data_IF_550504441681
#
_entry.id   IF_550504441681
#
_cell.length_a   1.000
_cell.length_b   1.000
_cell.length_c   1.000
_cell.angle_alpha   90.00
_cell.angle_beta   90.00
_cell.angle_gamma   90.00
#
_symmetry.space_group_name_H-M   'P 1'
#
loop_
_entity.id
_entity.type
_entity.pdbx_description
1 polymer ?
#
# COMPACT_ATOMS: atom_id res chain seq x y z
N UNK A 1 10.75 -12.32 -7.38
CA UNK A 1 11.84 -11.60 -6.88
C UNK A 1 12.10 -12.54 -5.99
N UNK A 2 13.89 -12.19 -5.21
CA UNK A 2 14.17 -12.94 -4.08
C UNK A 2 14.71 -11.97 -3.40
N UNK A 3 14.18 -11.75 -2.53
CA UNK A 3 14.10 -9.89 -1.40
C UNK A 3 15.37 -10.32 -0.78
N UNK A 4 15.51 -11.72 -0.19
CA UNK A 4 16.65 -11.96 0.91
C UNK A 4 17.95 -12.08 -0.17
N UNK A 5 17.88 -12.41 -0.95
CA UNK A 5 18.94 -12.20 -2.60
C UNK A 5 19.82 -10.32 -2.35
N UNK A 6 18.81 -9.51 -2.36
CA UNK A 6 18.55 -8.20 -2.57
C UNK A 6 18.86 -7.53 -1.61
N UNK A 7 18.58 -8.14 -0.16
CA UNK A 7 19.25 -7.67 0.86
C UNK A 7 20.97 -7.68 1.62
N UNK A 8 21.24 -8.95 1.09
CA UNK A 8 22.47 -9.70 0.95
C UNK A 8 23.48 -8.57 -0.05
N UNK A 9 22.69 -8.32 -0.95
CA UNK A 9 23.63 -7.64 -2.15
C UNK A 9 23.90 -5.88 -1.53
N UNK A 10 22.71 -5.48 -0.83
CA UNK A 10 22.56 -4.21 -0.17
C UNK A 10 23.81 -4.05 0.85
N UNK A 11 23.88 -5.16 1.57
CA UNK A 11 24.74 -5.34 2.85
C UNK A 11 25.97 -5.48 2.58
N UNK A 12 26.03 -6.72 1.17
CA UNK A 12 27.43 -5.95 0.93
C UNK A 12 27.76 -5.04 -0.21
N UNK A 13 27.64 -4.46 -0.48
CA UNK A 13 27.78 -2.83 -0.78
C UNK A 13 27.46 -2.09 -0.38
N UNK A 14 28.08 -1.16 0.30
CA UNK A 14 27.50 0.63 0.63
C UNK A 14 27.08 1.62 -0.29
N UNK A 15 27.53 0.90 -1.42
CA UNK A 15 27.42 2.08 -2.11
C UNK A 15 26.05 1.93 -3.21
N UNK A 16 25.63 0.70 -3.08
CA UNK A 16 24.72 0.03 -3.94
C UNK A 16 23.21 1.26 -3.16
N UNK A 17 22.03 1.38 -3.96
CA UNK A 17 20.91 1.50 -3.45
C UNK A 17 19.86 0.89 -4.62
N UNK A 18 18.38 0.18 -3.91
CA UNK A 18 17.94 -0.42 -4.39
C UNK A 18 16.16 0.32 -4.26
N UNK A 19 15.24 -0.68 -4.69
CA UNK A 19 13.87 -0.02 -4.38
C UNK A 19 13.05 -0.67 -4.15
N UNK A 20 12.07 -1.14 -2.90
CA UNK A 20 11.51 -2.31 -2.61
C UNK A 20 10.05 -1.41 -1.78
N UNK A 21 9.26 -2.75 -1.89
CA UNK A 21 8.27 -2.09 -0.69
C UNK A 21 9.13 -2.19 0.60
N UNK A 22 8.04 -1.21 1.71
CA UNK A 22 8.26 -0.80 2.93
C UNK A 22 8.52 -2.07 3.67
N UNK A 23 7.65 -3.17 3.75
CA UNK A 23 7.96 -4.32 4.53
C UNK A 23 9.25 -5.29 4.56
N UNK A 24 10.47 -4.56 3.37
CA UNK A 24 11.56 -5.29 3.34
C UNK A 24 12.16 -4.24 4.59
N UNK A 25 12.24 -2.85 4.13
CA UNK A 25 13.09 -2.32 5.40
C UNK A 25 12.32 -2.65 6.93
N UNK A 26 11.20 -2.61 7.01
CA UNK A 26 10.66 -2.62 8.46
C UNK A 26 11.26 -4.33 9.06
N UNK A 27 11.12 -5.06 8.00
CA UNK A 27 12.09 -6.45 8.01
C UNK A 27 13.52 -6.65 8.57
N UNK A 28 14.05 -5.56 8.25
CA UNK A 28 15.40 -5.69 7.99
C UNK A 28 16.32 -4.91 8.52
N UNK A 29 15.53 -3.80 9.39
CA UNK A 29 16.09 -2.10 9.94
C UNK A 29 17.09 -2.76 10.64
N UNK A 30 17.49 -3.70 10.54
CA UNK A 30 19.06 -3.96 11.44
C UNK A 30 20.10 -4.02 10.73
N UNK A 31 19.29 -3.96 9.49
CA UNK A 31 20.77 -4.44 7.88
C UNK A 31 20.85 -3.50 7.04
N UNK A 32 19.97 -2.55 7.01
CA UNK A 32 19.65 -1.68 5.79
C UNK A 32 18.82 -0.44 6.24
N UNK A 33 19.29 0.90 5.63
CA UNK A 33 18.78 1.87 6.22
C UNK A 33 17.70 2.47 5.06
N UNK A 34 16.19 2.81 5.37
CA UNK A 34 15.23 3.92 4.20
C UNK A 34 16.61 5.31 4.00
N UNK A 35 16.40 5.50 2.76
CA UNK A 35 16.73 6.52 2.38
C UNK A 35 15.97 7.85 2.41
N UNK A 36 16.72 9.12 2.90
CA UNK A 36 15.94 10.13 2.65
C UNK A 36 15.82 10.84 1.86
N UNK A 37 14.07 11.21 1.15
CA UNK A 37 14.17 11.80 -0.10
C UNK A 37 13.12 13.06 0.65
N UNK A 38 14.15 14.31 -0.06
CA UNK A 38 13.90 16.01 0.47
C UNK A 38 13.75 15.79 1.88
N UNK A 39 14.65 15.37 2.98
CA UNK A 39 14.24 15.10 3.95
C UNK A 39 13.39 14.66 4.86
N UNK A 40 12.18 13.70 4.10
CA UNK A 40 11.26 13.16 4.72
C UNK A 40 11.84 11.67 4.68
N UNK A 41 11.82 10.70 5.81
CA UNK A 41 12.48 9.41 5.97
C UNK A 41 10.83 8.69 5.52
N UNK A 42 11.26 7.25 4.98
CA UNK A 42 10.18 6.77 4.97
C UNK A 42 9.22 5.88 5.99
N UNK A 43 9.51 6.73 7.18
CA UNK A 43 8.30 6.11 7.96
C UNK A 43 6.90 5.57 7.53
N UNK A 44 5.88 4.68 8.15
CA UNK A 44 4.68 4.17 7.76
C UNK A 44 3.97 5.40 8.54
N UNK A 45 4.13 6.78 9.32
CA UNK A 45 3.31 8.05 8.81
C UNK A 45 3.01 8.41 7.52
N UNK A 46 4.56 8.60 7.35
CA UNK A 46 4.72 9.47 6.39
C UNK A 46 4.86 8.75 4.41
N UNK A 47 4.62 7.94 4.76
CA UNK A 47 3.81 6.92 3.85
C UNK A 47 2.41 7.17 3.53
N UNK A 48 1.83 6.37 4.96
CA UNK A 48 0.58 6.73 4.59
C UNK A 48 -0.24 8.37 4.64
N UNK A 49 0.57 8.90 4.96
CA UNK A 49 -0.19 10.65 4.59
C UNK A 49 0.70 11.09 3.46
N UNK A 50 1.01 10.22 2.47
CA UNK A 50 1.81 10.32 1.10
C UNK A 50 3.15 11.59 1.19
N UNK A 51 3.55 11.60 2.18
CA UNK A 51 4.72 12.73 2.67
C UNK A 51 6.10 12.14 2.39
N UNK A 52 5.75 11.11 2.11
CA UNK A 52 7.40 10.09 1.34
C UNK A 52 7.34 10.26 -0.08
N UNK A 53 8.13 11.32 -0.51
CA UNK A 53 7.56 11.52 -2.35
C UNK A 53 7.69 9.78 -3.12
N UNK A 54 8.26 9.04 -3.06
CA UNK A 54 8.56 8.24 -3.64
C UNK A 54 7.71 6.86 -3.29
N UNK A 55 6.40 7.03 -2.43
CA UNK A 55 5.56 6.12 -2.06
C UNK A 55 4.57 6.17 -3.50
N UNK A 56 3.76 5.82 -3.28
CA UNK A 56 2.72 5.23 -4.67
C UNK A 56 0.95 4.61 -3.80
N UNK A 57 0.64 5.51 -4.30
CA UNK A 57 -0.79 4.69 -3.49
C UNK A 57 -1.14 3.80 -4.62
N UNK A 58 -1.91 2.97 -4.26
CA UNK A 58 -2.15 1.47 -5.23
C UNK A 58 -3.68 1.50 -5.52
N UNK A 59 -4.28 1.57 -6.82
CA UNK A 59 -5.31 1.99 -7.29
C UNK A 59 -6.09 0.78 -7.77
N UNK A 60 -7.48 0.26 -6.66
CA UNK A 60 -8.02 -1.12 -7.49
C UNK A 60 -9.35 -0.09 -8.22
N UNK A 61 -9.79 -0.93 -9.66
CA UNK A 61 -10.54 -0.17 -10.41
C UNK A 61 -11.92 -1.38 -10.66
N UNK A 62 -12.94 -0.33 -10.87
CA UNK A 62 -14.00 -1.19 -11.15
C UNK A 62 -15.15 -0.69 -12.29
N UNK A 63 -14.90 -1.25 -13.40
CA UNK A 63 -16.02 -1.03 -13.86
C UNK A 63 -17.75 -0.95 -13.71
N UNK A 64 -18.27 0.26 -13.39
CA UNK A 64 -19.64 0.01 -13.02
C UNK A 64 -20.65 -0.81 -13.96
N UNK A 65 -20.12 0.05 -14.92
CA UNK A 65 -21.24 -0.90 -16.26
C UNK A 65 -21.49 -2.68 -16.44
N UNK A 66 -20.36 -2.96 -15.78
CA UNK A 66 -20.51 -4.48 -15.22
C UNK A 66 -21.06 -4.97 -14.04
N UNK A 67 -21.01 -3.91 -13.23
CA UNK A 67 -22.11 -4.25 -11.60
C UNK A 67 -23.68 -4.45 -11.98
N UNK A 68 -23.63 -6.37 -12.37
CA UNK A 68 -25.03 -6.60 -11.73
C UNK A 68 -25.16 -7.29 -13.17
N UNK A 69 -24.36 -7.76 -13.89
CA UNK A 69 -23.86 -8.28 -14.94
C UNK A 69 -23.12 -9.34 -14.97
N UNK A 70 -21.67 -8.56 -14.89
CA UNK A 70 -20.79 -10.13 -13.82
C UNK A 70 -20.55 -10.50 -12.44
N UNK A 71 -21.24 -11.46 -11.99
CA UNK A 71 -21.46 -11.93 -10.66
C UNK A 71 -20.08 -11.50 -9.63
N UNK A 72 -20.11 -11.35 -8.28
CA UNK A 72 -19.66 -11.39 -7.74
C UNK A 72 -19.05 -9.75 -7.29
N UNK A 73 -19.03 -8.83 -8.68
CA UNK A 73 -18.07 -7.10 -8.48
C UNK A 73 -18.96 -6.59 -7.19
N UNK A 74 -20.42 -6.45 -6.84
CA UNK A 74 -20.43 -6.23 -5.33
C UNK A 74 -19.69 -6.39 -4.21
N UNK A 75 -19.55 -8.10 -4.41
CA UNK A 75 -18.88 -8.57 -3.31
C UNK A 75 -17.77 -8.45 -2.89
N UNK A 76 -17.22 -8.14 -4.33
CA UNK A 76 -16.04 -8.40 -4.33
C UNK A 76 -15.14 -6.50 -3.93
N UNK A 77 -16.08 -5.52 -3.96
CA UNK A 77 -15.50 -4.48 -3.86
C UNK A 77 -15.48 -4.39 -2.06
N UNK A 78 -16.70 -4.73 -1.95
CA UNK A 78 -17.25 -4.77 -0.26
C UNK A 78 -15.84 -5.76 0.35
N UNK A 79 -15.81 -6.56 0.21
CA UNK A 79 -14.40 -7.56 0.62
C UNK A 79 -13.35 -6.90 0.97
N UNK A 80 -13.07 -6.24 -0.84
CA UNK A 80 -11.72 -5.30 -0.63
C UNK A 80 -11.55 -4.19 0.08
N UNK A 81 -12.76 -3.50 0.41
CA UNK A 81 -13.12 -2.10 1.26
C UNK A 81 -13.60 -2.30 2.70
N UNK A 82 -13.66 -4.02 2.98
CA UNK A 82 -14.00 -4.33 4.22
C UNK A 82 -12.74 -4.23 5.54
N UNK A 83 -12.91 -3.61 6.75
CA UNK A 83 -11.18 -3.43 7.93
C UNK A 83 -10.81 -4.84 7.98
N UNK A 84 -10.77 -6.08 7.91
CA UNK A 84 -10.90 -7.13 7.41
C UNK A 84 -9.42 -7.50 6.20
N UNK A 85 -9.95 -6.60 5.41
CA UNK A 85 -9.00 -6.47 4.76
C UNK A 85 -7.86 -5.24 4.70
N UNK A 86 -8.11 -4.17 4.08
CA UNK A 86 -7.44 -3.03 4.01
C UNK A 86 -7.21 -2.27 5.24
N UNK A 87 -7.69 -2.92 6.72
CA UNK A 87 -7.55 -1.83 7.93
C UNK A 87 -6.47 -1.79 8.41
N UNK A 88 -6.39 -1.37 9.57
CA UNK A 88 -5.10 -1.20 10.13
C UNK A 88 -4.57 -3.03 10.62
N UNK A 89 -5.31 -3.54 11.00
CA UNK A 89 -5.11 -5.16 11.49
C UNK A 89 -5.78 -5.81 10.26
N UNK A 90 -5.80 -5.34 8.98
CA UNK A 90 -6.15 -5.87 7.56
C UNK A 90 -5.28 -6.79 6.79
N UNK A 91 -5.25 -8.20 6.50
CA UNK A 91 -4.36 -9.26 5.76
C UNK A 91 -3.65 -8.11 4.92
N UNK A 92 -4.25 -7.25 3.85
CA UNK A 92 -3.20 -6.36 3.56
C UNK A 92 -1.91 -5.74 4.07
N UNK A 93 -2.54 -5.45 5.21
CA UNK A 93 -0.87 -5.25 6.21
C UNK A 93 0.53 -6.37 5.81
N UNK A 94 -0.70 -7.24 6.69
CA UNK A 94 0.23 -8.99 5.92
C UNK A 94 1.12 -9.08 4.96
N UNK A 95 0.84 -8.21 4.04
CA UNK A 95 1.29 -8.46 2.41
C UNK A 95 2.15 -6.75 2.14
N UNK A 96 2.29 -6.09 3.04
CA UNK A 96 3.30 -5.38 2.69
C UNK A 96 2.74 -3.89 2.19
N UNK A 97 1.35 -4.09 2.13
CA UNK A 97 0.50 -2.62 2.31
C UNK A 97 0.46 -1.67 3.22
N UNK A 98 0.64 -0.44 3.08
CA UNK A 98 0.51 0.41 4.60
C UNK A 98 -0.80 1.25 3.92
N UNK A 99 -2.06 0.80 5.15
CA UNK A 99 -3.13 1.27 5.43
C UNK A 99 -3.56 2.75 5.35
N UNK A 100 -4.50 3.04 4.58
CA UNK A 100 -4.57 4.70 4.32
C UNK A 100 -4.89 5.11 5.53
N UNK A 101 -5.20 6.53 5.71
CA UNK A 101 -5.38 7.57 6.81
C UNK A 101 -7.13 6.86 6.87
N UNK A 102 -7.76 6.62 8.50
CA UNK A 102 -8.90 6.19 8.43
C UNK A 102 -10.00 7.09 7.78
N UNK A 103 -9.81 8.88 7.94
CA UNK A 103 -11.09 9.19 6.97
C UNK A 103 -11.06 9.14 6.00
N UNK A 104 -9.44 8.85 5.02
CA UNK A 104 -9.50 8.49 3.07
C UNK A 104 -10.09 7.40 3.31
N UNK A 105 -9.75 6.06 4.03
CA UNK A 105 -10.33 5.23 3.91
C UNK A 105 -11.82 4.55 3.91
N UNK A 106 -12.14 5.69 4.69
CA UNK A 106 -14.01 5.31 5.61
C UNK A 106 -14.39 6.05 3.90
N UNK A 107 -13.70 7.14 3.60
CA UNK A 107 -14.32 7.61 1.89
C UNK A 107 -14.67 6.65 0.81
N UNK A 108 -13.23 5.91 0.59
CA UNK A 108 -13.41 5.21 -0.56
C UNK A 108 -14.22 3.92 -0.22
N UNK A 109 -14.22 3.54 0.84
CA UNK A 109 -15.48 2.33 1.46
C UNK A 109 -16.83 3.05 1.15
N UNK A 110 -17.15 3.89 1.15
CA UNK A 110 -18.33 4.87 0.99
C UNK A 110 -18.40 4.59 -0.37
N UNK A 111 -17.26 5.38 -1.25
CA UNK A 111 -17.59 5.07 -2.79
C UNK A 111 -18.04 3.92 -3.65
N UNK A 112 -16.94 3.31 -2.79
CA UNK A 112 -16.97 1.74 -3.19
C UNK A 112 -18.41 0.86 -3.49
N UNK A 113 -19.16 1.26 -1.97
CA UNK A 113 -20.21 0.71 -1.48
C UNK A 113 -21.12 1.37 -2.61
N UNK A 114 -21.43 2.29 -2.81
CA UNK A 114 -22.38 2.94 -3.44
C UNK A 114 -22.26 3.20 -5.33
N UNK A 115 -20.77 3.20 -5.42
CA UNK A 115 -20.51 3.09 -6.61
C UNK A 115 -19.93 4.47 -7.40
N UNK A 116 -19.57 5.48 -6.68
CA UNK A 116 -19.33 6.40 -7.19
C UNK A 116 -18.44 6.43 -7.68
N UNK A 117 -18.35 7.57 -8.89
CA UNK A 117 -17.26 7.64 -9.81
C UNK A 117 -15.40 8.76 -8.62
N UNK A 118 -15.08 7.45 -9.16
CA UNK A 118 -13.42 8.33 -8.78
C UNK A 118 -12.99 10.08 -9.33
N UNK A 119 -13.14 10.97 -8.50
CA UNK A 119 -12.99 12.28 -8.60
C UNK A 119 -11.34 12.39 -8.17
N UNK A 120 -10.58 13.03 -8.55
CA UNK A 120 -9.22 13.41 -8.83
C UNK A 120 -9.36 15.07 -8.29
#
# INVERSE_FOLDING_TARGET
>A
ENDNLIVQKLEANPNAYGVFGYSFLDQNADKIQGGLINGVAPEFENIAAQKYPVSRALYFYVKKAHVGTIPGIKEYVAEFTSEKTWGEEGYLGDRGLIPMPNAERNKFRTDGTVLNNLSM
#
